data_IF_978249688431
#
_entry.id   IF_978249688431
#
_cell.length_a   1.000
_cell.length_b   1.000
_cell.length_c   1.000
_cell.angle_alpha   90.00
_cell.angle_beta   90.00
_cell.angle_gamma   90.00
#
_symmetry.space_group_name_H-M   'P 1'
#
loop_
_entity.id
_entity.type
_entity.pdbx_description
1 polymer ?
#
# COMPACT_ATOMS: atom_id res chain seq x y z
N UNK A 1 -27.27 16.70 16.47
CA UNK A 1 -28.68 16.79 16.26
C UNK A 1 -29.34 15.92 17.87
N UNK A 2 -29.51 14.88 18.19
CA UNK A 2 -30.20 14.26 19.12
C UNK A 2 -28.94 14.01 20.96
N UNK A 3 -27.89 14.21 20.70
CA UNK A 3 -26.89 13.26 21.70
C UNK A 3 -26.55 14.92 22.64
N UNK A 4 -25.54 15.53 21.80
CA UNK A 4 -24.83 16.98 21.60
C UNK A 4 -25.59 17.93 22.05
N UNK A 5 -26.21 18.39 20.78
CA UNK A 5 -27.58 19.55 20.71
C UNK A 5 -26.29 20.87 20.02
N UNK A 6 -24.54 20.12 19.71
CA UNK A 6 -23.65 21.74 19.04
C UNK A 6 -23.79 21.43 17.61
N UNK A 7 -24.16 20.03 17.03
CA UNK A 7 -24.11 20.53 15.35
C UNK A 7 -26.06 21.13 14.86
N UNK A 8 -25.69 22.25 14.27
CA UNK A 8 -26.81 22.21 13.48
C UNK A 8 -27.06 21.46 12.15
N UNK A 9 -27.92 21.63 11.20
CA UNK A 9 -27.78 21.05 9.81
C UNK A 9 -26.95 21.65 8.51
N UNK A 10 -27.22 22.77 9.10
CA UNK A 10 -26.01 23.75 8.47
C UNK A 10 -24.44 23.73 8.81
N UNK A 11 -24.26 23.47 10.07
CA UNK A 11 -23.04 23.44 10.22
C UNK A 11 -22.46 21.91 10.35
N UNK A 12 -23.30 20.66 10.06
CA UNK A 12 -23.00 19.66 8.95
C UNK A 12 -22.90 19.13 8.15
N UNK A 13 -23.49 20.22 6.99
CA UNK A 13 -23.60 20.50 5.65
C UNK A 13 -22.22 21.52 5.64
N UNK A 14 -22.00 21.99 6.16
CA UNK A 14 -20.64 22.79 6.07
C UNK A 14 -19.30 22.11 6.32
N UNK A 15 -19.35 21.27 7.39
CA UNK A 15 -18.20 20.67 7.39
C UNK A 15 -18.34 19.62 6.68
N UNK A 16 -19.25 18.77 6.01
CA UNK A 16 -19.17 18.01 4.95
C UNK A 16 -18.44 18.64 3.57
N UNK A 17 -18.61 19.80 3.31
CA UNK A 17 -18.00 20.57 2.18
C UNK A 17 -16.69 20.84 2.45
N UNK A 18 -16.54 21.25 4.05
CA UNK A 18 -14.96 21.56 3.98
C UNK A 18 -14.50 20.18 4.13
N UNK A 19 -14.63 19.32 4.61
CA UNK A 19 -13.80 17.88 4.63
C UNK A 19 -13.83 17.40 3.36
N UNK A 20 -14.95 17.54 2.22
CA UNK A 20 -14.59 17.13 0.75
C UNK A 20 -13.70 17.81 0.13
N UNK A 21 -13.50 19.06 0.85
CA UNK A 21 -12.60 19.85 -0.27
C UNK A 21 -10.77 19.49 -0.25
N UNK A 22 -10.62 18.95 1.27
CA UNK A 22 -9.40 18.47 1.95
C UNK A 22 -9.23 17.11 1.10
N UNK A 23 -10.36 16.64 1.25
CA UNK A 23 -10.11 14.94 0.67
C UNK A 23 -10.07 14.82 -0.94
N UNK A 24 -10.96 15.69 -1.54
CA UNK A 24 -10.52 16.16 -2.82
C UNK A 24 -9.05 16.29 -3.79
N UNK A 25 -8.47 17.30 -2.68
CA UNK A 25 -7.02 17.47 -2.98
C UNK A 25 -6.08 15.82 -3.19
N UNK A 26 -6.35 15.40 -2.05
CA UNK A 26 -5.55 14.11 -1.87
C UNK A 26 -6.09 13.34 -2.65
N UNK A 27 -7.38 13.04 -3.61
CA UNK A 27 -8.11 11.74 -4.26
C UNK A 27 -6.97 12.09 -6.01
N UNK A 28 -6.59 13.42 -6.07
CA UNK A 28 -6.14 13.73 -7.03
C UNK A 28 -4.39 13.43 -7.09
N UNK A 29 -3.99 13.48 -6.01
CA UNK A 29 -2.78 12.47 -5.78
C UNK A 29 -2.76 11.12 -5.36
N UNK A 30 -3.49 10.61 -5.33
CA UNK A 30 -3.92 9.30 -5.41
C UNK A 30 -4.20 8.65 -6.82
N UNK A 31 -5.48 9.26 -7.30
CA UNK A 31 -5.26 9.12 -9.00
C UNK A 31 -4.10 9.21 -9.95
N UNK A 32 -3.25 9.66 -9.71
CA UNK A 32 -1.84 9.51 -10.30
C UNK A 32 -1.16 8.56 -9.74
N UNK A 33 -1.03 8.31 -8.62
CA UNK A 33 0.02 6.84 -7.84
C UNK A 33 -0.41 5.80 -8.06
N UNK A 34 -2.01 5.92 -8.21
CA UNK A 34 -3.26 4.14 -8.98
C UNK A 34 -2.44 3.93 -10.32
N UNK A 35 -2.25 4.98 -10.98
CA UNK A 35 -2.21 5.30 -12.40
C UNK A 35 -0.69 4.52 -12.70
N UNK A 36 0.35 5.05 -12.07
CA UNK A 36 1.49 4.43 -11.60
C UNK A 36 1.85 3.15 -11.57
N UNK A 37 1.15 2.63 -9.67
CA UNK A 37 0.85 1.33 -10.06
C UNK A 37 0.32 0.38 -11.04
N UNK A 38 -0.31 0.73 -12.06
CA UNK A 38 -1.11 0.32 -13.07
C UNK A 38 -0.24 -0.11 -13.92
N UNK A 39 0.63 0.83 -14.57
CA UNK A 39 1.60 1.18 -15.16
C UNK A 39 3.08 -0.16 -15.00
N UNK A 40 3.60 0.25 -13.61
CA UNK A 40 4.50 -0.65 -12.77
C UNK A 40 3.72 -2.11 -12.86
N UNK A 41 2.38 -2.91 -12.88
CA UNK A 41 2.03 -3.45 -12.97
C UNK A 41 2.04 -4.08 -14.19
N UNK A 42 1.50 -3.60 -15.57
CA UNK A 42 1.56 -3.63 -16.61
C UNK A 42 2.97 -3.87 -17.24
N UNK A 43 3.74 -3.33 -17.20
CA UNK A 43 5.37 -3.79 -17.49
C UNK A 43 5.57 -4.71 -16.49
N UNK A 44 5.15 -5.55 -15.41
CA UNK A 44 5.58 -6.72 -14.89
C UNK A 44 6.86 -6.77 -13.94
N UNK A 45 6.98 -5.07 -13.77
CA UNK A 45 8.08 -4.35 -12.57
C UNK A 45 7.87 -5.81 -11.38
N UNK A 46 7.12 -5.51 -10.63
CA UNK A 46 6.75 -5.95 -9.45
C UNK A 46 7.09 -7.49 -8.92
N UNK A 47 6.36 -8.31 -10.67
CA UNK A 47 6.85 -9.45 -10.71
C UNK A 47 8.22 -10.09 -11.13
N UNK A 48 9.25 -9.08 -11.95
CA UNK A 48 9.91 -9.38 -12.43
C UNK A 48 10.97 -9.53 -11.24
N UNK A 49 11.14 -8.13 -10.38
CA UNK A 49 11.52 -8.13 -9.04
C UNK A 49 11.76 -9.55 -8.23
N UNK A 50 10.56 -9.68 -8.43
CA UNK A 50 10.30 -10.73 -7.16
C UNK A 50 11.36 -12.12 -7.72
N UNK A 51 11.26 -12.30 -8.78
CA UNK A 51 11.42 -13.62 -9.58
C UNK A 51 13.28 -13.22 -9.47
N UNK A 52 13.47 -12.09 -9.47
CA UNK A 52 15.35 -11.66 -9.47
C UNK A 52 15.80 -11.46 -8.01
N UNK A 53 14.72 -11.58 -7.17
CA UNK A 53 15.12 -11.52 -5.80
C UNK A 53 15.59 -12.97 -5.20
N UNK A 54 14.35 -14.04 -6.18
CA UNK A 54 14.26 -15.58 -5.51
C UNK A 54 15.94 -16.36 -6.75
N UNK A 55 16.39 -15.86 -7.53
CA UNK A 55 17.13 -15.75 -8.41
C UNK A 55 18.67 -15.91 -7.70
N UNK A 56 18.51 -14.61 -7.01
CA UNK A 56 20.00 -14.19 -6.08
C UNK A 56 20.32 -15.13 -4.64
N UNK A 57 19.64 -15.31 -4.37
CA UNK A 57 19.85 -16.18 -3.04
C UNK A 57 18.12 -17.62 -2.50
N UNK A 58 18.71 -18.06 -1.77
CA UNK A 58 17.60 -19.09 -1.34
C UNK A 58 17.20 -18.75 0.09
N UNK A 59 18.20 -18.35 1.08
CA UNK A 59 18.45 -17.53 2.59
C UNK A 59 17.14 -16.78 2.94
N UNK A 60 16.44 -17.90 3.30
CA UNK A 60 15.04 -16.58 3.84
C UNK A 60 14.98 -15.29 4.35
N UNK A 61 16.46 -15.09 5.37
CA UNK A 61 16.66 -13.77 5.73
C UNK A 61 16.69 -12.96 4.69
N UNK A 62 17.59 -13.10 3.99
CA UNK A 62 17.81 -12.17 2.82
C UNK A 62 16.79 -11.96 1.80
N UNK A 63 16.00 -13.06 1.58
CA UNK A 63 14.40 -12.58 0.55
C UNK A 63 13.94 -12.08 1.51
N UNK A 64 13.48 -11.93 2.79
CA UNK A 64 12.52 -10.89 3.30
C UNK A 64 13.18 -9.77 3.81
N UNK A 65 14.26 -9.59 3.84
CA UNK A 65 15.15 -8.23 3.49
C UNK A 65 15.09 -7.56 2.21
N UNK A 66 15.32 -8.17 1.19
CA UNK A 66 14.77 -7.51 -0.27
C UNK A 66 13.60 -7.63 -0.53
N UNK A 67 12.28 -8.12 0.05
CA UNK A 67 10.95 -7.73 -0.09
C UNK A 67 10.76 -6.54 0.75
N UNK A 68 11.43 -6.42 2.37
CA UNK A 68 11.50 -5.09 2.79
C UNK A 68 11.64 -3.73 1.78
N UNK A 69 13.32 -3.97 1.74
CA UNK A 69 13.85 -3.03 0.74
C UNK A 69 12.67 -2.50 -0.19
N UNK A 70 12.42 -3.53 -1.56
CA UNK A 70 11.46 -3.51 -2.53
C UNK A 70 9.94 -2.81 -1.99
N UNK A 71 9.38 -2.90 -0.71
CA UNK A 71 8.26 -2.68 -0.30
C UNK A 71 8.42 -0.73 0.35
N UNK A 72 9.40 -0.50 0.66
CA UNK A 72 9.93 0.84 0.94
C UNK A 72 10.00 1.27 -0.03
N UNK A 73 10.76 0.84 -1.06
CA UNK A 73 10.76 1.63 -2.39
C UNK A 73 9.36 1.86 -3.08
N UNK A 74 8.74 0.86 -3.09
CA UNK A 74 7.54 1.09 -4.05
C UNK A 74 6.65 2.04 -3.18
N UNK A 75 6.52 1.73 -1.70
CA UNK A 75 5.75 2.63 -0.93
C UNK A 75 6.15 4.13 -0.96
N UNK A 76 6.92 4.74 -1.27
CA UNK A 76 7.48 6.20 -1.24
C UNK A 76 7.02 6.98 -2.60
N UNK A 77 6.78 5.87 -3.99
CA UNK A 77 5.70 6.52 -4.89
C UNK A 77 4.68 5.98 -4.88
N UNK A 78 4.13 5.26 -4.65
CA UNK A 78 2.35 4.48 -4.40
C UNK A 78 1.91 4.54 -3.70
N UNK A 79 0.28 5.23 -3.19
CA UNK A 79 -0.30 5.03 -2.37
C UNK A 79 -0.52 3.58 -1.65
N UNK A 80 -0.69 3.73 -0.07
CA UNK A 80 -0.55 2.05 0.37
C UNK A 80 -1.56 0.91 0.19
N UNK A 81 -2.73 1.32 -0.13
CA UNK A 81 -4.05 0.73 -0.63
C UNK A 81 -3.53 0.27 -2.26
N UNK A 82 -3.11 1.14 -2.84
CA UNK A 82 -2.62 0.61 -4.58
C UNK A 82 -1.44 -0.21 -4.20
N UNK A 83 -0.47 -0.55 -3.58
CA UNK A 83 0.62 -0.99 -3.12
C UNK A 83 0.17 -2.40 -2.53
N UNK A 84 -0.69 -2.48 -1.48
CA UNK A 84 -1.09 -3.97 -0.80
C UNK A 84 -1.45 -4.82 -2.08
N UNK A 85 -2.66 -4.07 -2.68
CA UNK A 85 -3.51 -4.55 -3.71
C UNK A 85 -2.81 -5.51 -4.82
N UNK A 86 -1.13 -4.69 -5.35
CA UNK A 86 -0.75 -5.08 -6.76
C UNK A 86 0.29 -6.01 -5.61
N UNK A 87 0.71 -6.07 -4.59
CA UNK A 87 1.82 -6.79 -4.34
C UNK A 87 2.09 -7.57 -3.50
N UNK A 88 0.34 -8.07 -3.00
CA UNK A 88 0.04 -9.13 -2.01
C UNK A 88 0.12 -10.13 -2.86
N UNK A 89 -1.04 -10.36 -4.12
CA UNK A 89 -0.93 -11.53 -5.27
C UNK A 89 0.68 -12.08 -5.20
N UNK A 90 1.66 -11.42 -5.61
CA UNK A 90 3.20 -11.88 -6.24
C UNK A 90 4.12 -12.05 -5.11
N UNK A 91 4.01 -11.19 -3.58
CA UNK A 91 4.79 -11.86 -2.48
C UNK A 91 3.93 -12.98 -1.77
N UNK A 92 2.97 -12.97 -1.48
CA UNK A 92 2.26 -14.18 -0.53
C UNK A 92 2.82 -14.99 -0.93
N UNK A 93 2.34 -15.38 -1.80
CA UNK A 93 3.00 -17.02 -2.47
C UNK A 93 4.60 -17.17 -2.02
N UNK A 94 5.38 -16.24 -2.27
CA UNK A 94 6.59 -16.18 -2.07
C UNK A 94 7.22 -16.50 -0.27
N UNK A 95 6.46 -15.70 0.40
CA UNK A 95 6.64 -15.42 1.45
C UNK A 95 6.30 -16.64 2.22
N UNK A 96 4.72 -16.98 1.98
CA UNK A 96 4.48 -18.65 2.26
C UNK A 96 5.31 -20.05 2.00
N UNK A 97 5.53 -19.88 1.03
CA UNK A 97 6.74 -20.88 0.26
C UNK A 97 8.06 -20.69 1.32
N UNK A 98 8.53 -19.50 2.03
CA UNK A 98 9.07 -19.57 2.65
C UNK A 98 8.76 -19.85 4.16
N UNK A 99 7.80 -20.31 4.32
CA UNK A 99 7.46 -20.64 5.99
C UNK A 99 6.96 -19.62 6.57
N UNK A 100 6.98 -18.42 6.06
CA UNK A 100 5.86 -17.20 6.81
C UNK A 100 4.01 -17.21 7.18
N UNK A 101 4.05 -17.01 8.35
CA UNK A 101 2.44 -17.20 8.07
C UNK A 101 1.75 -15.34 7.50
N UNK A 102 0.88 -15.78 6.82
CA UNK A 102 0.22 -14.86 6.20
C UNK A 102 -0.20 -13.38 6.70
N UNK A 103 -0.52 -13.27 8.33
CA UNK A 103 -1.42 -12.98 9.04
C UNK A 103 0.00 -11.92 9.02
N UNK A 104 1.11 -12.57 9.86
CA UNK A 104 2.17 -11.73 9.98
C UNK A 104 3.10 -11.26 8.53
N UNK A 105 3.25 -11.26 7.23
CA UNK A 105 3.33 -10.71 6.34
C UNK A 105 2.17 -9.59 6.25
N UNK A 106 0.99 -10.07 6.61
CA UNK A 106 0.54 -8.50 6.30
C UNK A 106 0.70 -7.42 7.00
N UNK A 107 0.82 -7.82 8.36
CA UNK A 107 1.67 -6.72 9.32
C UNK A 107 3.11 -5.80 8.64
N UNK A 108 3.82 -6.94 8.42
CA UNK A 108 5.00 -6.33 7.94
C UNK A 108 5.03 -5.52 6.61
N UNK A 109 3.94 -6.22 6.09
CA UNK A 109 4.00 -5.36 4.89
C UNK A 109 2.82 -3.76 5.15
N UNK A 110 2.00 -3.60 5.94
CA UNK A 110 1.11 -2.16 6.03
C UNK A 110 2.62 -1.76 6.61
N UNK A 111 3.24 -2.25 7.67
CA UNK A 111 4.39 -1.44 8.61
C UNK A 111 5.31 -0.54 7.18
N UNK A 112 5.70 -1.64 6.54
CA UNK A 112 6.90 -1.26 5.63
C UNK A 112 6.07 -0.07 5.14
N UNK A 113 4.89 -0.17 3.79
CA UNK A 113 4.52 0.88 3.48
C UNK A 113 4.04 1.98 4.29
N UNK A 114 3.64 2.10 5.92
CA UNK A 114 3.36 3.04 6.40
C UNK A 114 4.76 3.64 6.87
N UNK A 115 5.53 3.47 7.08
CA UNK A 115 7.07 4.01 7.23
C UNK A 115 7.79 4.59 5.75
N UNK A 116 7.44 4.14 4.68
CA UNK A 116 7.74 4.59 3.01
C UNK A 116 6.98 5.90 2.95
N UNK A 117 5.95 5.66 3.34
CA UNK A 117 4.87 7.56 3.15
C UNK A 117 4.88 8.70 4.01
#
# INVERSE_FOLDING_TARGET
MFVYKELDVKTVVKTILESSLLVGAVLVIVGASVTFGRILTLERLPTEIATFILSLTENKILILLCITLLLLIVGTFMETLAAIVILTPILLPIVTALGMDPVHFGIVMIVNLAIAL
#
